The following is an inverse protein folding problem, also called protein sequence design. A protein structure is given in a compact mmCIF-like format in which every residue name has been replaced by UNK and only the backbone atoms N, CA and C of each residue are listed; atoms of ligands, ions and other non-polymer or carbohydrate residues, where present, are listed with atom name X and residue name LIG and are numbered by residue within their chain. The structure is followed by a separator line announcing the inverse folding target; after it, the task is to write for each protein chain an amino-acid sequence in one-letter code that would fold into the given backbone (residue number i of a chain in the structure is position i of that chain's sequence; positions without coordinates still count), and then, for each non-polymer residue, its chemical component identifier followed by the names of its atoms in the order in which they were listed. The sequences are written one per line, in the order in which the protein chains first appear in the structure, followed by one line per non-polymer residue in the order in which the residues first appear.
data_IF_572239524162
#
_entry.id   IF_572239524162
#
_cell.length_a   1.000
_cell.length_b   1.000
_cell.length_c   1.000
_cell.angle_alpha   90.00
_cell.angle_beta   90.00
_cell.angle_gamma   90.00
#
_symmetry.space_group_name_H-M   'P 1'
#
loop_
_entity.id
_entity.type
_entity.pdbx_description
1 polymer ?
#
# COMPACT_ATOMS: atom_id res chain seq x y z
N UNK A 1 40.31 27.17 20.73
CA UNK A 1 38.85 26.89 21.07
C UNK A 1 38.38 26.15 20.09
N UNK A 2 38.47 24.88 19.46
CA UNK A 2 37.50 24.47 18.39
C UNK A 2 36.29 24.50 18.67
N UNK A 3 35.46 25.20 17.98
CA UNK A 3 34.01 25.01 18.12
C UNK A 3 33.78 23.17 17.91
N UNK A 4 33.05 22.62 18.69
CA UNK A 4 32.02 21.45 17.81
C UNK A 4 31.12 21.54 16.90
N UNK A 5 31.18 20.31 15.71
CA UNK A 5 29.83 21.37 15.07
C UNK A 5 28.88 20.47 15.54
N UNK A 6 28.02 21.54 15.85
CA UNK A 6 26.43 21.43 16.31
C UNK A 6 25.69 20.48 14.96
N UNK A 7 25.44 18.72 16.05
CA UNK A 7 24.93 17.71 14.95
C UNK A 7 23.56 18.13 14.69
N UNK A 8 22.99 18.74 13.60
CA UNK A 8 21.65 19.43 13.27
C UNK A 8 21.12 17.73 13.31
N UNK A 9 20.05 17.73 14.49
CA UNK A 9 18.83 16.53 14.06
C UNK A 9 18.11 16.92 13.03
N UNK A 10 18.58 16.36 11.69
CA UNK A 10 18.19 16.01 10.59
C UNK A 10 16.88 15.28 10.88
N UNK A 11 15.58 16.21 11.49
CA UNK A 11 13.83 15.76 11.54
C UNK A 11 14.09 14.70 10.82
N UNK A 12 13.66 13.61 11.10
CA UNK A 12 12.92 12.83 9.67
C UNK A 12 11.69 12.99 9.81
N UNK A 13 11.59 13.08 8.08
CA UNK A 13 10.52 13.23 7.71
C UNK A 13 9.55 12.19 7.52
N UNK A 14 8.06 12.36 8.14
CA UNK A 14 7.09 10.83 8.40
C UNK A 14 6.87 10.73 6.76
N UNK A 15 6.91 9.33 6.21
CA UNK A 15 6.96 8.77 5.07
C UNK A 15 5.17 9.03 4.58
N UNK A 16 5.21 9.70 3.37
CA UNK A 16 4.01 10.20 3.05
C UNK A 16 3.06 8.60 2.17
N UNK A 17 4.02 7.55 2.04
CA UNK A 17 3.23 6.37 2.12
C UNK A 17 3.57 5.44 3.33
N UNK A 18 2.34 4.88 4.28
CA UNK A 18 2.72 4.56 5.54
C UNK A 18 3.56 3.11 4.84
N UNK A 19 4.09 2.83 4.85
CA UNK A 19 4.95 1.25 4.11
C UNK A 19 6.20 0.48 5.87
N UNK A 20 5.71 1.38 6.70
CA UNK A 20 6.80 0.86 7.52
C UNK A 20 6.73 -0.26 8.07
N UNK A 21 7.21 -1.56 7.93
CA UNK A 21 7.11 -2.81 8.35
C UNK A 21 8.16 -3.69 8.21
N UNK A 22 8.43 -4.23 8.97
CA UNK A 22 9.46 -5.51 9.77
C UNK A 22 10.13 -6.14 8.82
N UNK A 23 11.56 -5.65 8.50
CA UNK A 23 12.00 -6.46 7.56
C UNK A 23 12.24 -8.28 7.51
N UNK A 24 11.48 -8.82 8.51
CA UNK A 24 11.29 -10.35 8.88
C UNK A 24 10.46 -10.53 8.20
N UNK A 25 9.04 -9.68 8.69
CA UNK A 25 8.03 -9.59 8.01
C UNK A 25 8.08 -9.83 6.63
N UNK A 26 8.64 -8.56 6.02
CA UNK A 26 8.89 -8.47 4.09
C UNK A 26 9.31 -10.49 3.28
N UNK A 27 10.53 -10.77 4.69
CA UNK A 27 11.40 -11.64 3.73
C UNK A 27 10.21 -12.63 3.89
N UNK A 28 9.36 -12.93 5.36
CA UNK A 28 8.26 -14.10 5.63
C UNK A 28 7.20 -13.58 4.41
N UNK A 29 6.63 -12.83 3.85
CA UNK A 29 5.86 -12.18 2.99
C UNK A 29 6.38 -12.67 1.61
N UNK A 30 7.62 -12.57 1.39
CA UNK A 30 7.82 -12.92 -0.08
C UNK A 30 8.01 -14.14 -0.25
N UNK A 31 8.44 -14.88 0.78
CA UNK A 31 8.43 -16.62 0.79
C UNK A 31 7.06 -17.25 0.27
N UNK A 32 6.42 -16.54 1.25
CA UNK A 32 5.02 -17.24 0.77
C UNK A 32 4.09 -16.57 -0.52
N UNK A 33 4.98 -15.57 -1.19
CA UNK A 33 5.05 -15.66 -3.07
C UNK A 33 4.07 -14.01 -3.06
N UNK A 34 4.13 -13.60 -1.71
CA UNK A 34 2.93 -12.19 -2.38
C UNK A 34 3.44 -11.36 -2.58
N UNK A 35 5.07 -11.03 -3.03
CA UNK A 35 5.98 -10.39 -3.66
C UNK A 35 5.78 -10.51 -5.46
N UNK A 36 5.90 -11.98 -5.60
CA UNK A 36 5.22 -12.31 -7.15
C UNK A 36 3.98 -11.99 -7.48
N UNK A 37 3.18 -12.20 -6.48
CA UNK A 37 1.64 -11.87 -6.70
C UNK A 37 1.09 -10.35 -7.03
N UNK A 38 2.13 -9.62 -6.05
CA UNK A 38 2.20 -8.09 -6.35
C UNK A 38 2.63 -7.69 -7.93
N UNK A 39 4.00 -8.41 -7.58
CA UNK A 39 5.05 -7.77 -9.45
C UNK A 39 3.97 -8.48 -10.74
N UNK A 40 3.13 -9.77 -10.76
CA UNK A 40 2.83 -10.01 -11.47
C UNK A 40 1.14 -9.01 -11.78
N UNK A 41 0.56 -8.27 -10.59
CA UNK A 41 0.17 -7.68 -10.84
C UNK A 41 -0.20 -6.25 -11.07
N UNK A 42 1.16 -5.52 -10.83
CA UNK A 42 1.61 -4.77 -11.39
C UNK A 42 2.20 -4.43 -12.93
N UNK A 43 2.89 -5.66 -13.42
CA UNK A 43 2.94 -5.71 -14.79
C UNK A 43 2.21 -5.97 -15.46
N UNK A 44 1.09 -7.04 -15.13
CA UNK A 44 -0.22 -7.46 -15.86
C UNK A 44 -1.28 -6.20 -15.62
N UNK A 45 -1.02 -5.32 -15.10
CA UNK A 45 -2.26 -4.60 -14.91
C UNK A 45 -2.88 -4.14 -16.05
N UNK A 46 -2.54 -3.29 -16.96
CA UNK A 46 -2.83 -3.17 -18.37
C UNK A 46 -3.25 -3.93 -19.21
N UNK A 47 -3.05 -5.48 -19.23
CA UNK A 47 -3.56 -6.32 -19.49
C UNK A 47 -4.59 -6.66 -18.84
N UNK A 48 -4.87 -6.40 -17.91
CA UNK A 48 -5.95 -7.27 -16.87
C UNK A 48 -7.43 -6.42 -16.68
N UNK A 49 -6.64 -4.92 -16.88
CA UNK A 49 -8.02 -4.05 -16.79
C UNK A 49 -7.96 -3.12 -18.17
N UNK A 50 -9.14 -2.51 -17.96
CA UNK A 50 -9.28 -1.50 -19.16
C UNK A 50 -8.84 -0.22 -19.13
N UNK A 51 -8.57 1.11 -20.35
CA UNK A 51 -7.83 1.76 -19.72
C UNK A 51 -8.78 3.00 -18.71
N UNK A 52 -8.21 3.56 -17.50
CA UNK A 52 -8.94 4.31 -17.22
C UNK A 52 -9.63 3.70 -15.41
N UNK A 53 -9.67 1.93 -15.65
CA UNK A 53 -10.46 1.29 -14.17
C UNK A 53 -9.53 1.60 -13.12
N UNK A 54 -9.86 1.80 -12.07
CA UNK A 54 -9.21 1.74 -11.31
C UNK A 54 -9.23 0.08 -9.99
N UNK A 55 -8.39 -0.27 -9.80
CA UNK A 55 -8.37 -1.50 -9.42
C UNK A 55 -7.45 -1.69 -8.08
N UNK A 56 -8.19 -1.78 -6.72
CA UNK A 56 -8.10 -1.35 -5.09
C UNK A 56 -6.58 -2.64 -5.05
N UNK A 57 -5.23 -2.33 -4.59
CA UNK A 57 -4.44 -2.96 -4.01
C UNK A 57 -5.03 -3.42 -2.38
N UNK A 58 -5.78 -4.52 -2.06
CA UNK A 58 -6.36 -5.13 -0.94
C UNK A 58 -6.01 -6.37 -0.95
N UNK A 59 -5.61 -6.94 0.48
CA UNK A 59 -4.88 -8.57 0.90
C UNK A 59 -6.04 -9.34 0.27
N UNK A 60 -7.18 -8.92 0.17
CA UNK A 60 -8.64 -9.62 -0.21
C UNK A 60 -8.01 -10.47 -1.33
N UNK A 61 -7.31 -9.79 -2.24
CA UNK A 61 -7.11 -9.92 -4.10
C UNK A 61 -5.90 -10.58 -4.65
N UNK A 62 -5.07 -11.10 -2.95
CA UNK A 62 -4.01 -11.97 -3.36
C UNK A 62 -4.01 -13.46 -2.50
N UNK A 63 -3.72 -14.25 -3.07
CA UNK A 63 -4.18 -15.66 -2.58
C UNK A 63 -3.16 -16.43 -1.19
N UNK A 64 -1.84 -15.60 -1.78
CA UNK A 64 -0.72 -15.80 -0.25
C UNK A 64 -1.41 -14.64 0.75
N UNK A 65 -2.11 -13.89 1.31
CA UNK A 65 -2.43 -13.08 2.16
C UNK A 65 -3.52 -13.93 2.70
N UNK A 66 -4.03 -14.53 1.81
CA UNK A 66 -5.71 -15.48 3.18
C UNK A 66 -5.35 -16.82 3.34
N UNK A 67 -4.23 -17.14 2.54
CA UNK A 67 -3.32 -18.70 3.07
C UNK A 67 -2.49 -17.91 4.51
N UNK A 68 -1.49 -16.74 4.44
CA UNK A 68 -1.18 -16.53 5.77
C UNK A 68 -2.44 -16.22 6.69
N UNK A 69 -3.42 -15.75 6.62
CA UNK A 69 -4.40 -14.95 7.49
C UNK A 69 -4.76 -16.15 8.13
N UNK A 70 -5.21 -16.97 7.55
CA UNK A 70 -6.08 -18.04 7.71
C UNK A 70 -5.18 -19.39 8.86
N UNK A 71 -3.99 -18.63 8.50
CA UNK A 71 -2.90 -19.80 8.60
C UNK A 71 -2.51 -18.86 11.06
N UNK A 72 -2.49 -18.00 10.49
CA UNK A 72 -2.30 -17.45 11.43
C UNK A 72 -3.56 -17.43 12.55
N UNK A 73 -4.73 -17.14 12.31
CA UNK A 73 -5.88 -17.50 12.57
C UNK A 73 -6.00 -18.76 13.71
N UNK A 74 -5.84 -19.88 12.56
CA UNK A 74 -5.78 -21.17 13.19
C UNK A 74 -4.88 -21.18 14.25
N UNK A 75 -3.46 -20.41 14.10
CA UNK A 75 -2.48 -20.82 15.51
C UNK A 75 -2.97 -19.61 16.68
N UNK A 76 -3.57 -19.06 16.65
CA UNK A 76 -4.31 -18.32 17.51
C UNK A 76 -5.35 -18.46 18.22
N UNK A 77 -6.42 -19.21 17.80
CA UNK A 77 -7.09 -20.06 18.02
C UNK A 77 -6.49 -21.51 18.71
N UNK A 78 -5.66 -21.66 18.42
CA UNK A 78 -5.12 -23.36 19.44
C UNK A 78 -4.52 -22.31 20.29
N UNK A 79 -3.89 -21.44 20.71
CA UNK A 79 -2.98 -20.96 21.29
C UNK A 79 -4.09 -20.54 22.05
N UNK A 80 -5.46 -20.32 22.20
CA UNK A 80 -6.20 -19.58 22.71
C UNK A 80 -5.98 -18.33 23.38
N UNK A 81 -5.56 -17.56 22.38
CA UNK A 81 -5.35 -15.91 22.37
C UNK A 81 -6.67 -15.42 22.76
N UNK A 82 -6.33 -14.24 24.04
CA UNK A 82 -7.46 -13.71 24.30
C UNK A 82 -7.16 -12.66 23.27
N UNK A 83 -8.05 -11.90 22.48
CA UNK A 83 -7.98 -10.90 22.12
C UNK A 83 -7.60 -11.39 20.26
N UNK A 84 -7.89 -12.38 19.67
CA UNK A 84 -8.04 -12.81 18.85
C UNK A 84 -7.98 -12.00 17.16
N UNK A 85 -9.43 -10.90 17.19
CA UNK A 85 -9.92 -10.05 16.54
C UNK A 85 -8.41 -8.69 16.22
N UNK A 86 -8.19 -8.77 17.13
CA UNK A 86 -7.40 -7.64 17.07
C UNK A 86 -5.95 -7.96 16.54
N UNK A 87 -5.67 -9.35 17.13
CA UNK A 87 -4.64 -9.87 16.32
C UNK A 87 -4.34 -10.17 14.82
N UNK A 88 -5.83 -10.51 14.33
CA UNK A 88 -6.11 -10.45 12.94
C UNK A 88 -5.81 -9.14 12.20
N UNK A 89 -6.60 -8.16 12.54
CA UNK A 89 -6.30 -7.12 12.29
C UNK A 89 -4.57 -6.58 11.98
N UNK A 90 -4.13 -6.70 13.28
CA UNK A 90 -2.57 -5.84 13.07
C UNK A 90 -1.87 -7.33 11.75
N UNK A 91 -2.17 -8.49 11.56
CA UNK A 91 -1.90 -9.32 10.39
C UNK A 91 -2.35 -8.62 9.06
N UNK A 92 -3.40 -8.40 9.03
CA UNK A 92 -4.00 -7.59 7.75
C UNK A 92 -3.61 -6.38 7.21
N UNK A 93 -3.13 -6.01 8.80
CA UNK A 93 -2.55 -3.94 8.43
C UNK A 93 -0.53 -4.38 7.76
N UNK A 94 -0.55 -5.36 8.56
CA UNK A 94 1.46 -5.98 8.06
C UNK A 94 1.04 -6.11 6.64
N UNK A 95 0.43 -7.42 6.25
CA UNK A 95 0.20 -7.64 5.02
C UNK A 95 -0.27 -6.32 4.20
N UNK A 96 -1.19 -5.35 4.36
CA UNK A 96 -1.36 -4.14 3.42
C UNK A 96 -0.36 -3.09 3.23
N UNK A 97 0.98 -3.00 4.70
CA UNK A 97 2.04 -2.42 4.36
C UNK A 97 2.69 -2.87 3.75
N UNK A 98 3.32 -4.20 3.78
CA UNK A 98 4.10 -4.83 2.33
C UNK A 98 3.54 -5.20 1.68
N UNK A 99 2.09 -5.35 1.26
CA UNK A 99 1.86 -5.14 -0.37
C UNK A 99 2.27 -3.92 -0.58
N UNK A 100 1.61 -2.60 0.12
CA UNK A 100 2.39 -1.40 -0.81
C UNK A 100 3.90 -0.79 -0.64
N UNK A 101 4.61 -1.83 0.25
CA UNK A 101 6.00 -1.89 0.05
C UNK A 101 6.79 -2.08 -1.41
N UNK A 102 6.13 -3.54 -1.27
CA UNK A 102 6.44 -4.51 -2.82
C UNK A 102 5.56 -3.08 -3.79
N UNK A 103 4.67 -2.96 -3.96
CA UNK A 103 4.04 -2.01 -4.94
C UNK A 103 5.06 -0.79 -5.41
N UNK A 104 5.18 -0.27 -4.27
CA UNK A 104 5.99 0.70 -4.21
C UNK A 104 7.18 0.77 -5.14
N UNK A 105 8.40 -0.27 -4.41
CA UNK A 105 9.03 -1.15 -5.24
C UNK A 105 9.11 -0.95 -6.61
N UNK A 106 8.20 -1.73 -7.16
CA UNK A 106 7.96 -2.05 -8.53
C UNK A 106 7.72 -0.59 -9.02
N UNK A 107 6.87 -0.13 -9.17
CA UNK A 107 5.93 1.06 -9.17
C UNK A 107 7.42 1.98 -9.28
N UNK A 108 8.80 2.12 -8.65
CA UNK A 108 9.60 3.06 -8.36
C UNK A 108 9.49 4.70 -7.84
N UNK A 109 8.84 4.22 -6.48
CA UNK A 109 7.56 5.34 -6.08
C UNK A 109 8.60 5.68 -4.83
N UNK A 110 9.42 6.58 -4.58
CA UNK A 110 9.94 6.85 -3.33
C UNK A 110 8.86 7.05 -2.19
N UNK A 111 8.65 6.45 -1.09
CA UNK A 111 7.75 6.23 0.00
C UNK A 111 7.60 7.82 1.00
N UNK A 112 8.96 8.33 1.11
CA UNK A 112 9.18 9.33 1.72
C UNK A 112 9.22 10.58 0.86
N UNK A 113 9.21 10.47 -0.51
CA UNK A 113 9.08 11.67 -1.49
C UNK A 113 9.08 11.42 -2.32
N UNK A 114 7.73 10.93 -2.39
CA UNK A 114 6.74 10.57 -3.76
C UNK A 114 6.26 12.12 -4.69
N UNK A 115 6.44 11.53 -6.02
CA UNK A 115 6.04 12.61 -6.89
C UNK A 115 4.53 12.35 -7.05
N UNK A 116 3.97 13.60 -6.61
CA UNK A 116 2.14 14.08 -7.26
C UNK A 116 2.08 14.73 -8.23
N UNK A 117 1.62 14.07 -9.03
CA UNK A 117 1.15 14.55 -10.35
C UNK A 117 -0.06 15.06 -10.45
N UNK A 118 -1.32 14.92 -9.66
CA UNK A 118 -2.43 15.11 -9.56
C UNK A 118 -3.18 15.27 -8.16
N UNK A 119 -3.72 16.06 -7.82
CA UNK A 119 -4.27 15.39 -6.85
C UNK A 119 -5.81 16.39 -6.84
N UNK A 120 -7.28 15.77 -6.49
CA UNK A 120 -8.32 15.85 -6.76
C UNK A 120 -8.87 16.23 -5.67
N UNK A 121 -9.96 16.91 -5.38
CA UNK A 121 -11.56 17.01 -4.44
C UNK A 121 -12.34 16.57 -4.54
N UNK A 122 -13.04 15.62 -4.23
CA UNK A 122 -14.34 14.99 -4.24
C UNK A 122 -14.69 14.90 -2.95
N UNK A 123 -16.03 15.53 -3.54
CA UNK A 123 -16.70 15.48 -2.24
C UNK A 123 -18.05 14.56 -2.41
N UNK A 124 -18.22 13.71 -1.55
CA UNK A 124 -19.05 12.19 -1.24
C UNK A 124 -20.63 12.79 -0.21
N UNK A 125 -21.28 11.83 -0.28
CA UNK A 125 -22.57 11.78 0.75
C UNK A 125 -22.57 10.28 1.18
N UNK A 126 -21.62 10.34 2.36
CA UNK A 126 -21.52 9.29 3.17
C UNK A 126 -22.34 9.23 4.27
N UNK A 127 -23.49 7.66 4.50
CA UNK A 127 -24.58 8.09 6.00
C UNK A 127 -24.93 9.86 5.53
N UNK A 128 -25.59 10.49 4.41
CA UNK A 128 -26.37 11.57 4.72
C UNK A 128 -24.94 12.39 5.20
N UNK A 129 -23.65 12.23 5.72
CA UNK A 129 -23.15 13.74 5.69
C UNK A 129 -21.69 13.70 4.45
N UNK A 130 -21.93 15.57 4.10
CA UNK A 130 -20.64 15.41 3.05
C UNK A 130 -19.60 15.23 3.71
N UNK A 131 -18.81 14.40 2.82
CA UNK A 131 -17.20 14.15 3.49
C UNK A 131 -16.16 14.78 2.12
N UNK A 132 -15.25 15.20 2.62
CA UNK A 132 -14.46 15.58 1.25
C UNK A 132 -12.79 14.27 1.33
N UNK A 133 -12.87 14.05 0.30
CA UNK A 133 -12.05 12.66 -0.45
C UNK A 133 -11.21 13.69 -1.04
N UNK A 134 -9.49 13.52 -0.53
CA UNK A 134 -8.46 14.15 -1.27
C UNK A 134 -7.76 13.01 -2.15
N UNK A 135 -8.12 12.70 -3.40
CA UNK A 135 -7.29 11.81 -3.86
C UNK A 135 -6.14 12.64 -4.54
N UNK A 136 -4.98 11.34 -4.32
CA UNK A 136 -3.26 12.08 -4.72
C UNK A 136 -2.94 10.69 -5.53
N UNK A 137 -2.47 11.30 -7.20
CA UNK A 137 -1.45 10.71 -7.70
C UNK A 137 -0.38 10.92 -7.98
N UNK A 138 -0.07 9.59 -7.89
CA UNK A 138 1.87 9.23 -7.27
C UNK A 138 2.25 8.69 -8.77
N UNK A 139 3.06 9.50 -9.49
CA UNK A 139 4.34 9.09 -10.67
C UNK A 139 4.38 7.82 -10.08
N UNK A 140 4.25 6.80 -11.00
CA UNK A 140 5.25 5.71 -11.38
C UNK A 140 6.70 5.87 -11.98
N UNK A 141 7.46 4.75 -12.44
CA UNK A 141 8.24 4.60 -13.26
C UNK A 141 7.77 3.80 -14.14
N UNK A 142 6.06 3.76 -14.92
CA UNK A 142 5.54 3.64 -15.95
C UNK A 142 4.71 4.71 -16.44
N UNK A 143 4.88 4.95 -17.80
CA UNK A 143 4.24 6.03 -18.48
C UNK A 143 3.01 6.37 -18.25
N UNK A 144 2.02 5.31 -18.03
CA UNK A 144 0.72 5.12 -18.37
C UNK A 144 -0.41 4.29 -16.87
N UNK A 145 0.58 4.45 -15.73
CA UNK A 145 0.47 4.17 -14.11
C UNK A 145 0.78 4.63 -13.26
N UNK A 146 -0.73 5.02 -12.61
CA UNK A 146 -0.41 5.80 -11.80
C UNK A 146 -0.74 4.83 -10.31
N UNK A 147 0.00 5.08 -9.30
CA UNK A 147 -1.07 4.78 -7.66
C UNK A 147 -1.48 6.01 -7.52
N UNK A 148 -2.46 5.27 -6.74
CA UNK A 148 -3.56 6.47 -5.75
C UNK A 148 -4.26 6.27 -4.76
N UNK A 149 -4.36 7.19 -3.82
CA UNK A 149 -4.98 7.24 -3.01
C UNK A 149 -5.56 8.29 -2.25
N UNK A 150 -6.78 7.53 -2.30
CA UNK A 150 -7.95 8.46 -1.72
C UNK A 150 -8.64 8.50 -0.39
N UNK A 151 -8.04 8.78 0.76
CA UNK A 151 -7.45 8.70 2.24
C UNK A 151 -8.24 7.23 2.75
N UNK A 152 -8.58 6.46 1.96
CA UNK A 152 -8.91 4.86 2.71
C UNK A 152 -8.25 4.29 2.10
N UNK A 153 -8.27 3.90 0.48
CA UNK A 153 -7.24 3.01 0.21
C UNK A 153 -6.60 3.10 -1.10
N UNK A 154 -5.97 2.38 -1.57
CA UNK A 154 -4.45 2.66 -2.52
C UNK A 154 -4.90 1.94 -3.83
N UNK A 155 -5.11 2.11 -4.74
CA UNK A 155 -5.39 1.83 -6.26
C UNK A 155 -4.24 1.86 -7.20
N UNK A 156 -4.53 0.67 -8.30
CA UNK A 156 -3.84 1.13 -9.43
C UNK A 156 -5.07 1.87 -10.59
N UNK A 157 -4.44 2.60 -11.07
CA UNK A 157 -5.35 3.27 -12.14
C UNK A 157 -4.23 3.67 -13.73
N UNK A 158 -4.88 2.61 -14.59
CA UNK A 158 -3.99 3.57 -16.11
C UNK A 158 -4.72 4.84 -16.74
N UNK A 159 -3.73 5.48 -17.49
CA UNK A 159 -4.23 6.73 -17.78
C UNK A 159 -5.46 6.08 -18.92
N UNK A 160 -6.22 7.05 -18.72
CA UNK A 160 -7.64 6.67 -19.87
C UNK A 160 -7.52 7.40 -21.30
N UNK A 161 -7.74 6.52 -22.23
CA UNK A 161 -7.46 6.94 -23.43
C UNK A 161 -8.35 8.35 -23.86
N UNK A 162 -7.61 9.32 -24.20
CA UNK A 162 -8.18 10.47 -24.70
C UNK A 162 -9.02 10.35 -26.32
N UNK A 163 -10.14 9.97 -26.19
CA UNK A 163 -11.03 9.42 -27.57
C UNK A 163 -10.83 11.22 -28.32
#
# INVERSE_FOLDING_TARGET
MEKEPKFEKKEKKEPVIDIETEKAVLEEWERLGLKSEIEDFVFGFNELFPPGERAVIHSENFESTDKFVKKAEKSFKKFKANNLEVKVKEIEDKARKSMLTFAADELGIDPINPEIVRTEEIIEEIEGEKKKLIVKYFKTNQENLFLIHDTIDWYLQSEEEKK
#
